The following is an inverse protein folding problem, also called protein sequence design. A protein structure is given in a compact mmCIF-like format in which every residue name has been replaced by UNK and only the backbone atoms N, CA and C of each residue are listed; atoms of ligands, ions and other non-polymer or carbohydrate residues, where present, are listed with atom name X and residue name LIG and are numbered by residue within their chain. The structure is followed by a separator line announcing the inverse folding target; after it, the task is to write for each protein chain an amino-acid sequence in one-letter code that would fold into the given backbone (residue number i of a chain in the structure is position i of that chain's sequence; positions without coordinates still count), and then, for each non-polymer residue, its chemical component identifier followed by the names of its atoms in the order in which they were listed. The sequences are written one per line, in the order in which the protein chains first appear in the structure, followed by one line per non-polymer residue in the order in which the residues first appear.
data_IF_801668779453
#
_entry.id   IF_801668779453
#
_cell.length_a   1.000
_cell.length_b   1.000
_cell.length_c   1.000
_cell.angle_alpha   90.00
_cell.angle_beta   90.00
_cell.angle_gamma   90.00
#
_symmetry.space_group_name_H-M   'P 1'
#
loop_
_entity.id
_entity.type
_entity.pdbx_description
1 polymer ?
#
# COMPACT_ATOMS: atom_id res chain seq x y z
N UNK A 1 -6.37 11.39 -6.47
CA UNK A 1 -6.97 10.58 -5.41
C UNK A 1 -8.65 10.69 -5.28
N UNK A 2 -8.87 9.72 -4.95
CA UNK A 2 -10.43 9.89 -4.88
C UNK A 2 -11.03 11.06 -3.77
N UNK A 3 -12.09 11.54 -4.20
CA UNK A 3 -13.02 12.65 -3.47
C UNK A 3 -13.15 11.89 -1.83
N UNK A 4 -13.10 12.62 -1.05
CA UNK A 4 -13.13 12.15 0.84
C UNK A 4 -14.54 13.20 1.21
N UNK A 5 -15.42 12.84 2.03
CA UNK A 5 -16.29 13.61 2.90
C UNK A 5 -15.77 14.05 4.11
N UNK A 6 -14.73 13.15 4.60
CA UNK A 6 -14.31 13.25 6.12
C UNK A 6 -12.75 13.17 5.95
N UNK A 7 -12.42 13.61 7.33
CA UNK A 7 -10.97 12.90 7.31
C UNK A 7 -10.52 11.47 7.23
N UNK A 8 -11.50 10.92 7.99
CA UNK A 8 -11.18 10.20 8.35
C UNK A 8 -11.43 8.31 6.73
N UNK A 9 -12.49 9.27 6.09
CA UNK A 9 -12.51 9.06 4.95
C UNK A 9 -11.04 8.93 3.58
N UNK A 10 -10.66 10.49 4.13
CA UNK A 10 -9.61 10.36 3.30
C UNK A 10 -8.45 9.62 3.73
N UNK A 11 -8.52 9.28 5.01
CA UNK A 11 -7.36 8.24 5.53
C UNK A 11 -7.54 6.76 5.14
N UNK A 12 -8.70 6.55 5.11
CA UNK A 12 -8.79 5.17 4.32
C UNK A 12 -8.43 5.10 2.75
N UNK A 13 -8.43 6.24 1.96
CA UNK A 13 -8.22 6.41 1.24
C UNK A 13 -6.59 6.29 1.12
N UNK A 14 -5.94 7.20 1.58
CA UNK A 14 -4.11 6.86 2.02
C UNK A 14 -3.68 5.76 2.36
N UNK A 15 -4.64 4.86 3.25
CA UNK A 15 -3.69 3.62 3.79
C UNK A 15 -4.35 2.86 2.36
N UNK A 16 -4.88 2.54 2.08
CA UNK A 16 -5.43 1.67 1.09
C UNK A 16 -4.52 1.69 -0.04
N UNK A 17 -3.98 2.87 -0.37
CA UNK A 17 -2.79 3.10 -1.50
C UNK A 17 -1.32 1.96 -0.84
N UNK A 18 -1.12 1.77 0.41
CA UNK A 18 -0.13 1.20 1.00
C UNK A 18 -0.26 -0.47 0.32
N UNK A 19 -1.54 -0.97 -0.29
CA UNK A 19 -0.87 -2.20 -1.13
C UNK A 19 -0.36 -1.95 -2.21
N UNK A 20 0.05 -1.11 -3.01
CA UNK A 20 0.98 -1.00 -3.68
C UNK A 20 2.79 -1.09 -3.09
N UNK A 21 2.70 -0.74 -1.83
CA UNK A 21 4.24 -0.72 -1.30
C UNK A 21 3.87 -2.20 -0.56
N UNK A 22 2.89 -3.65 -0.74
CA UNK A 22 3.51 -4.95 -0.37
C UNK A 22 4.55 -5.47 -1.86
N UNK A 23 4.68 -6.91 -1.21
CA UNK A 23 5.57 -7.57 -1.84
C UNK A 23 7.35 -7.01 -1.48
N UNK A 24 8.09 -8.17 -2.31
CA UNK A 24 9.46 -8.46 -1.71
C UNK A 24 10.23 -6.77 -2.56
N UNK A 25 11.75 -6.45 -1.52
CA UNK A 25 11.88 -5.12 -2.12
C UNK A 25 13.66 -5.17 -1.79
N UNK A 26 14.64 -5.57 -2.38
CA UNK A 26 15.63 -5.54 -2.20
C UNK A 26 16.75 -4.72 -2.01
N UNK A 27 16.37 -3.80 -0.89
CA UNK A 27 17.02 -2.36 -0.17
C UNK A 27 18.56 -3.00 -0.73
N UNK A 28 18.83 -3.75 -0.91
CA UNK A 28 20.36 -3.55 -1.02
C UNK A 28 20.92 -3.30 -2.60
N UNK A 29 20.18 -3.37 -3.39
CA UNK A 29 20.50 -2.95 -4.90
C UNK A 29 20.82 -2.05 -5.02
N UNK A 30 21.99 -1.27 -5.87
CA UNK A 30 22.86 -0.59 -5.88
C UNK A 30 22.47 0.23 -7.25
N UNK A 31 21.49 -0.36 -8.01
CA UNK A 31 21.65 0.33 -9.73
C UNK A 31 19.64 0.61 -8.86
N UNK A 32 19.28 2.04 -8.99
CA UNK A 32 18.48 2.66 -9.02
C UNK A 32 17.34 2.38 -9.81
N UNK A 33 17.82 2.32 -11.50
CA UNK A 33 17.01 2.06 -12.01
C UNK A 33 16.53 0.54 -12.56
N UNK A 34 17.40 -0.30 -11.68
CA UNK A 34 17.13 -2.00 -11.92
C UNK A 34 16.21 -2.03 -10.40
N UNK A 35 16.64 -0.98 -9.13
CA UNK A 35 15.35 -1.24 -8.00
C UNK A 35 13.93 -0.78 -8.33
N UNK A 36 13.78 0.19 -9.40
CA UNK A 36 12.43 1.18 -9.68
C UNK A 36 11.87 0.27 -9.98
N UNK A 37 12.49 -0.73 -11.37
CA UNK A 37 11.66 -1.43 -11.97
C UNK A 37 11.70 -2.98 -11.91
N UNK A 38 12.14 -3.16 -10.45
CA UNK A 38 12.01 -4.57 -10.07
C UNK A 38 10.68 -4.22 -8.94
N UNK A 39 10.66 -3.23 -8.39
CA UNK A 39 9.73 -2.47 -7.47
C UNK A 39 8.59 -2.60 -8.71
N UNK A 40 8.59 -2.15 -9.75
CA UNK A 40 7.00 -2.31 -10.58
C UNK A 40 6.86 -3.24 -10.51
N UNK A 41 7.83 -4.63 -11.24
CA UNK A 41 7.35 -6.21 -11.26
C UNK A 41 6.46 -6.46 -10.02
N UNK A 42 7.23 -6.26 -8.84
CA UNK A 42 6.38 -6.76 -7.80
C UNK A 42 4.65 -6.84 -7.93
N UNK A 43 4.81 -5.23 -8.07
CA UNK A 43 3.50 -4.04 -7.97
C UNK A 43 2.67 -4.93 -9.10
N UNK A 44 3.06 -5.33 -10.32
CA UNK A 44 2.05 -5.84 -11.44
C UNK A 44 1.71 -7.25 -10.76
N UNK A 45 2.98 -7.93 -10.41
CA UNK A 45 2.59 -9.35 -9.95
C UNK A 45 1.72 -9.54 -8.45
N UNK A 46 1.61 -8.65 -7.70
CA UNK A 46 0.90 -8.40 -6.58
C UNK A 46 -0.69 -8.12 -6.98
N UNK A 47 -0.63 -7.03 -8.16
CA UNK A 47 -1.70 -6.84 -8.48
C UNK A 47 -2.51 -7.81 -9.30
N UNK A 48 -1.86 -8.22 -10.05
CA UNK A 48 -2.15 -9.38 -11.36
C UNK A 48 -3.04 -10.63 -10.40
N UNK A 49 -1.46 -10.88 -9.27
CA UNK A 49 -2.69 -11.87 -8.32
C UNK A 49 -3.22 -11.98 -7.47
N UNK A 50 -3.88 -10.94 -6.96
CA UNK A 50 -4.95 -10.19 -5.91
C UNK A 50 -6.06 -10.23 -7.12
N UNK A 51 -5.82 -9.31 -7.75
CA UNK A 51 -7.23 -8.99 -8.36
C UNK A 51 -7.52 -9.58 -9.73
N UNK A 52 -6.54 -9.87 -10.05
CA UNK A 52 -6.84 -10.67 -11.64
C UNK A 52 -6.65 -11.70 -11.77
N UNK A 53 -6.25 -12.48 -10.71
CA UNK A 53 -5.70 -14.37 -10.67
C UNK A 53 -5.10 -14.93 -11.51
N UNK A 54 -4.18 -13.74 -12.33
CA UNK A 54 -3.30 -14.06 -13.28
C UNK A 54 -2.21 -13.46 -12.78
N UNK A 55 -0.15 -14.12 -13.14
CA UNK A 55 0.38 -13.36 -13.27
C UNK A 55 0.99 -13.23 -14.92
N UNK A 56 1.73 -12.14 -14.28
CA UNK A 56 2.36 -10.78 -15.53
C UNK A 56 3.88 -11.25 -15.59
N UNK A 57 4.47 -11.99 -14.83
CA UNK A 57 5.79 -11.87 -14.38
C UNK A 57 6.84 -12.47 -15.61
N UNK A 58 5.95 -13.39 -16.80
CA UNK A 58 6.61 -13.65 -17.94
C UNK A 58 6.79 -12.88 -19.05
N UNK A 59 5.79 -12.07 -19.08
CA UNK A 59 5.44 -11.12 -19.92
C UNK A 59 6.81 -9.91 -19.65
N UNK A 60 7.57 -9.95 -18.80
CA UNK A 60 8.61 -9.29 -18.35
C UNK A 60 9.46 -9.33 -19.26
N UNK A 61 9.60 -10.34 -20.12
CA UNK A 61 11.20 -10.81 -20.98
C UNK A 61 10.61 -10.95 -22.54
N UNK A 62 9.31 -11.82 -22.54
CA UNK A 62 8.52 -12.09 -23.81
C UNK A 62 7.73 -12.07 -23.48
N UNK A 63 6.41 -12.28 -24.41
CA UNK A 63 5.02 -12.75 -24.65
C UNK A 63 4.83 -13.75 -23.63
N UNK A 64 3.59 -13.73 -22.73
CA UNK A 64 3.10 -14.69 -22.15
C UNK A 64 3.14 -16.32 -22.23
N UNK A 65 3.75 -17.14 -21.88
CA UNK A 65 4.05 -18.42 -22.42
C UNK A 65 2.42 -18.98 -23.05
N UNK A 66 1.39 -18.88 -22.14
CA UNK A 66 0.56 -19.47 -22.29
C UNK A 66 -0.95 -18.98 -22.58
N UNK A 67 -0.98 -17.67 -21.76
CA UNK A 67 -1.99 -16.28 -21.60
C UNK A 67 -1.37 -15.72 -22.70
N UNK A 68 -2.56 -15.35 -23.27
CA UNK A 68 -2.63 -13.98 -24.57
C UNK A 68 -1.75 -12.61 -24.15
N UNK A 69 -1.02 -12.58 -23.46
CA UNK A 69 -0.49 -11.50 -22.51
C UNK A 69 0.73 -11.24 -23.34
N UNK A 70 0.72 -9.60 -23.61
CA UNK A 70 1.49 -9.33 -24.61
C UNK A 70 2.92 -8.49 -23.81
N UNK A 71 4.15 -8.62 -24.36
CA UNK A 71 5.19 -7.91 -23.18
C UNK A 71 4.68 -6.11 -23.30
N UNK A 72 4.38 -5.87 -24.24
CA UNK A 72 3.36 -4.70 -24.42
C UNK A 72 2.15 -4.59 -23.36
N UNK A 73 1.76 -5.45 -22.86
CA UNK A 73 0.69 -4.99 -22.10
C UNK A 73 0.97 -4.82 -20.49
N UNK A 74 2.67 -5.51 -19.83
CA UNK A 74 3.45 -5.86 -19.20
C UNK A 74 3.72 -4.45 -19.04
N UNK A 75 4.59 -3.56 -20.14
CA UNK A 75 5.21 -2.40 -20.15
C UNK A 75 4.18 -1.23 -20.04
N UNK A 76 3.15 -1.66 -20.67
CA UNK A 76 1.99 -0.58 -20.26
C UNK A 76 1.43 -0.71 -19.11
N UNK A 77 1.23 -1.49 -18.30
CA UNK A 77 0.73 -1.86 -16.80
C UNK A 77 2.44 -0.98 -16.32
N UNK A 78 3.59 -1.42 -16.26
CA UNK A 78 4.63 -1.05 -15.94
C UNK A 78 4.83 0.68 -15.98
N UNK A 79 4.12 1.58 -17.15
CA UNK A 79 4.36 2.80 -16.73
C UNK A 79 3.02 3.27 -16.12
N UNK A 80 2.32 2.96 -15.70
CA UNK A 80 1.37 3.40 -14.39
C UNK A 80 2.14 3.18 -13.01
N UNK A 81 2.85 1.85 -13.09
CA UNK A 81 3.68 2.03 -11.72
C UNK A 81 4.79 2.50 -11.71
N UNK A 82 5.05 2.46 -12.67
CA UNK A 82 6.79 3.87 -12.95
C UNK A 82 6.11 5.23 -12.35
N UNK A 83 5.20 5.77 -12.97
CA UNK A 83 4.65 6.44 -12.43
C UNK A 83 3.88 7.18 -11.25
N UNK A 84 3.84 5.79 -10.09
CA UNK A 84 3.70 6.04 -9.41
C UNK A 84 4.27 5.97 -7.75
N UNK A 85 4.89 6.26 -6.83
CA UNK A 85 5.61 6.62 -6.02
C UNK A 85 5.30 5.82 -5.09
N UNK A 86 5.94 4.56 -4.72
CA UNK A 86 6.00 4.26 -3.30
C UNK A 86 6.87 4.11 -2.19
N UNK A 87 8.26 4.72 -2.87
CA UNK A 87 9.76 4.74 -2.08
C UNK A 87 9.76 6.39 -2.41
N UNK A 88 10.72 7.02 -1.07
CA UNK A 88 11.03 8.23 -0.77
C UNK A 88 12.40 8.10 -1.79
N UNK A 89 12.98 6.93 -1.50
CA UNK A 89 14.61 7.34 -2.45
C UNK A 89 14.92 5.85 -2.90
N UNK A 90 15.79 5.91 -4.00
CA UNK A 90 15.77 4.19 -4.58
C UNK A 90 17.39 4.09 -3.85
N UNK A 91 18.33 4.53 -2.79
CA UNK A 91 19.92 4.80 -2.80
C UNK A 91 19.99 3.49 -1.31
N UNK A 92 21.15 3.50 -1.39
CA UNK A 92 21.84 2.69 -0.01
C UNK A 92 20.44 2.78 0.91
N UNK A 93 19.94 3.30 1.60
CA UNK A 93 18.86 3.43 2.47
C UNK A 93 17.69 4.00 1.64
N UNK A 94 16.80 3.00 1.46
CA UNK A 94 16.30 3.01 1.05
C UNK A 94 14.54 3.03 1.94
N UNK A 95 13.96 3.84 1.52
CA UNK A 95 12.98 4.65 2.24
C UNK A 95 11.77 4.28 1.67
N UNK A 96 10.31 3.47 2.32
CA UNK A 96 8.80 4.01 1.92
C UNK A 96 8.45 4.85 1.69
N UNK A 97 7.55 5.11 1.13
CA UNK A 97 7.25 6.55 1.41
C UNK A 97 5.81 6.23 1.97
N UNK A 98 5.26 6.99 2.76
CA UNK A 98 4.33 7.08 3.84
C UNK A 98 3.65 8.36 3.50
N UNK A 99 2.77 8.06 4.23
CA UNK A 99 1.10 9.18 4.17
C UNK A 99 1.15 9.72 5.29
N UNK A 100 1.54 10.86 5.53
CA UNK A 100 1.29 11.38 6.87
C UNK A 100 -0.38 11.21 7.34
N UNK A 101 -1.02 10.73 8.49
CA UNK A 101 -1.95 10.66 8.84
C UNK A 101 -1.93 11.77 10.09
N UNK A 102 -2.16 12.74 9.87
CA UNK A 102 -2.29 13.81 11.28
C UNK A 102 -3.41 13.64 11.95
N UNK A 103 -3.67 13.27 13.19
CA UNK A 103 -4.69 13.93 14.44
C UNK A 103 -5.16 14.56 14.95
N UNK A 104 -5.87 15.70 15.32
CA UNK A 104 -5.89 16.63 16.16
C UNK A 104 -4.87 16.69 17.21
N UNK A 105 -4.86 15.71 17.70
CA UNK A 105 -3.46 15.68 18.76
C UNK A 105 -2.59 15.79 18.28
N UNK A 106 -1.89 15.37 17.55
CA UNK A 106 -0.81 15.23 16.53
C UNK A 106 -0.69 16.76 15.86
N UNK A 107 -1.53 17.19 15.26
CA UNK A 107 -1.64 19.12 14.93
C UNK A 107 -1.91 19.66 15.67
N UNK A 108 -2.42 19.28 17.14
CA UNK A 108 -1.84 20.33 18.33
C UNK A 108 -0.49 20.10 18.93
N UNK A 109 0.09 18.93 18.93
CA UNK A 109 1.36 18.85 19.00
C UNK A 109 2.55 19.55 18.07
N UNK A 110 2.39 19.98 16.76
CA UNK A 110 3.29 20.24 16.12
C UNK A 110 3.11 21.39 15.95
N UNK A 111 1.70 21.88 15.87
CA UNK A 111 1.79 23.43 16.31
C UNK A 111 2.31 23.81 17.45
N UNK A 112 2.26 23.20 18.67
CA UNK A 112 2.88 24.14 20.02
C UNK A 112 4.43 23.52 19.82
N UNK A 113 4.91 22.64 19.08
CA UNK A 113 6.17 22.54 18.63
C UNK A 113 7.05 23.56 17.48
N UNK A 114 6.11 23.85 16.92
CA UNK A 114 6.21 24.82 16.04
C UNK A 114 6.19 26.12 16.26
N UNK A 115 5.45 26.95 17.28
CA UNK A 115 5.26 28.03 18.44
C UNK A 115 6.75 27.73 18.77
N UNK A 116 7.15 26.80 19.50
CA UNK A 116 8.57 27.08 21.03
C UNK A 116 9.92 27.10 19.68
N UNK A 117 9.70 27.13 18.36
CA UNK A 117 10.77 26.95 17.69
C UNK A 117 10.84 28.24 17.30
N UNK A 118 9.84 29.00 16.91
CA UNK A 118 9.83 30.32 16.80
C UNK A 118 9.86 31.44 17.61
N UNK A 119 9.13 30.78 18.82
CA UNK A 119 10.07 31.85 20.03
C UNK A 119 11.39 31.34 20.05
N UNK A 120 11.77 30.30 20.48
CA UNK A 120 13.84 30.52 20.51
C UNK A 120 14.09 31.09 19.27
N UNK A 121 13.55 31.05 17.96
CA UNK A 121 14.09 31.42 16.69
C UNK A 121 14.49 33.34 17.25
N UNK A 122 13.29 33.82 17.91
CA UNK A 122 12.80 35.32 17.56
C UNK A 122 13.64 35.55 19.01
N UNK A 123 14.19 34.78 20.23
CA UNK A 123 15.03 35.04 21.40
C UNK A 123 16.62 35.36 21.06
N UNK A 124 16.80 34.01 19.89
CA UNK A 124 18.07 34.72 19.11
C UNK A 124 18.11 35.51 17.94
N UNK A 125 17.00 35.80 17.69
CA UNK A 125 17.27 37.10 16.78
C UNK A 125 17.28 38.86 17.74
N UNK A 126 16.40 38.58 19.01
CA UNK A 126 16.49 39.45 19.54
C UNK A 126 18.02 39.61 20.60
N UNK A 127 18.36 38.84 20.84
CA UNK A 127 19.95 38.69 21.23
C UNK A 127 20.68 39.48 20.27
N UNK A 128 20.81 38.66 19.10
CA UNK A 128 21.61 39.17 17.70
C UNK A 128 21.14 40.66 17.88
N UNK A 129 20.30 41.49 17.72
CA UNK A 129 19.81 42.87 16.98
C UNK A 129 20.21 43.50 18.33
N UNK A 130 20.28 42.43 19.61
CA UNK A 130 20.71 43.79 20.88
C UNK A 130 22.08 43.71 20.72
N UNK A 131 22.96 42.70 20.32
CA UNK A 131 24.43 42.48 20.30
C UNK A 131 24.85 43.81 19.02
N UNK A 132 24.32 43.55 17.99
CA UNK A 132 24.49 44.50 17.02
C UNK A 132 24.60 46.09 17.23
N UNK A 133 23.34 46.43 18.39
CA UNK A 133 23.22 47.90 18.70
C UNK A 133 24.46 48.00 19.53
N UNK A 134 24.90 46.81 20.32
CA UNK A 134 26.00 47.64 21.39
C UNK A 134 26.96 47.63 20.81
N UNK A 135 27.45 46.35 19.48
CA UNK A 135 28.73 47.27 18.85
C UNK A 135 28.93 48.25 17.70
N UNK A 136 27.33 48.71 17.42
CA UNK A 136 27.57 49.73 16.44
C UNK A 136 27.60 51.15 17.24
N UNK A 137 27.42 51.05 18.63
CA UNK A 137 27.02 52.00 19.51
C UNK A 137 28.63 52.04 20.12
N UNK A 138 29.27 51.17 20.39
CA UNK A 138 31.06 51.31 20.35
C UNK A 138 31.69 51.68 19.49
N UNK A 139 31.49 51.49 18.71
CA UNK A 139 32.07 52.02 17.29
C UNK A 139 32.40 53.34 17.29
N UNK A 140 33.80 53.49 16.77
CA UNK A 140 33.98 55.06 16.73
C UNK A 140 33.60 55.63 15.39
N UNK A 141 32.78 57.19 14.57
CA UNK A 141 32.22 57.39 13.62
C UNK A 141 33.69 57.37 12.56
N UNK A 142 33.76 56.50 12.00
CA UNK A 142 34.56 56.28 10.65
C UNK A 142 34.85 54.97 10.07
N UNK A 143 34.79 53.76 11.37
CA UNK A 143 35.44 52.38 11.21
C UNK A 143 34.17 51.44 10.53
N UNK A 144 34.84 50.76 9.39
CA UNK A 144 34.30 50.44 8.63
C UNK A 144 33.47 48.84 9.18
N UNK A 145 32.16 48.92 9.61
CA UNK A 145 31.62 47.59 10.28
C UNK A 145 32.00 46.25 9.25
N UNK A 146 32.65 45.28 9.84
CA UNK A 146 32.52 43.80 9.21
C UNK A 146 31.39 43.39 8.68
N UNK A 147 31.44 42.75 7.31
CA UNK A 147 29.89 41.95 7.15
C UNK A 147 29.82 40.71 8.07
N UNK A 148 30.73 40.00 9.19
CA UNK A 148 30.45 39.43 9.97
C UNK A 148 30.67 40.21 11.67
N UNK A 149 28.95 40.40 11.97
CA UNK A 149 29.47 40.71 13.62
C UNK A 149 29.30 40.23 14.73
N UNK A 150 29.23 38.53 14.63
CA UNK A 150 29.20 37.87 15.32
C UNK A 150 30.78 37.90 16.32
N UNK A 151 31.91 37.44 15.77
CA UNK A 151 33.37 37.53 16.02
C UNK A 151 33.51 38.61 16.99
N UNK A 152 33.19 39.89 16.76
CA UNK A 152 33.18 40.90 17.28
C UNK A 152 32.19 41.21 18.75
N UNK A 153 31.54 40.31 19.26
CA UNK A 153 30.46 40.19 20.42
C UNK A 153 31.13 40.42 21.55
N UNK A 154 30.47 40.60 22.47
CA UNK A 154 31.07 39.95 23.86
C UNK A 154 31.28 38.37 23.94
N UNK A 155 32.72 38.24 24.92
CA UNK A 155 31.96 37.16 25.21
C UNK A 155 31.49 36.11 25.64
N UNK A 156 30.42 37.06 27.13
CA UNK A 156 29.13 36.41 27.55
C UNK A 156 27.94 36.99 26.46
N UNK A 157 27.69 36.97 25.54
CA UNK A 157 26.70 37.06 24.18
C UNK A 157 26.67 36.34 23.30
N UNK A 158 28.51 35.68 22.96
CA UNK A 158 28.72 34.64 22.41
C UNK A 158 28.40 33.27 22.93
N UNK A 159 28.58 33.38 24.06
CA UNK A 159 28.16 32.00 24.97
C UNK A 159 26.65 31.68 24.96
N UNK A 160 26.01 32.93 25.76
CA UNK A 160 24.34 32.80 25.46
C UNK A 160 23.90 32.43 24.20
N UNK A 161 24.31 33.06 23.13
CA UNK A 161 24.43 32.41 21.53
C UNK A 161 24.38 31.13 21.06
N UNK A 162 25.23 30.31 21.73
CA UNK A 162 25.96 29.36 21.75
C UNK A 162 24.86 28.85 22.56
N UNK A 163 24.40 29.12 23.58
CA UNK A 163 23.55 27.96 24.10
C UNK A 163 22.11 27.90 23.60
N UNK A 164 21.90 29.15 23.41
CA UNK A 164 19.92 29.51 22.29
C UNK A 164 20.35 28.53 21.14
N UNK A 165 21.55 28.20 21.01
CA UNK A 165 21.60 27.91 19.32
C UNK A 165 21.13 26.33 19.60
N UNK A 166 22.31 26.10 20.59
CA UNK A 166 22.17 24.26 21.19
C UNK A 166 20.49 23.88 21.59
N UNK A 167 20.30 24.57 22.32
CA UNK A 167 18.54 24.46 22.67
C UNK A 167 17.69 24.04 21.39
N UNK A 168 17.89 25.44 20.43
CA UNK A 168 17.22 25.22 19.12
C UNK A 168 17.44 23.77 18.42
N UNK A 169 18.50 23.28 18.53
CA UNK A 169 19.08 22.55 17.47
C UNK A 169 18.06 21.07 18.38
N UNK A 170 17.94 21.36 19.86
CA UNK A 170 17.40 20.13 20.48
C UNK A 170 16.03 20.16 20.46
N UNK A 171 15.42 21.40 20.22
CA UNK A 171 13.74 21.10 19.70
C UNK A 171 13.71 20.93 18.18
N UNK A 172 14.48 21.09 17.80
CA UNK A 172 14.44 21.20 15.82
C UNK A 172 14.84 19.53 15.83
N UNK A 173 15.55 18.59 16.33
CA UNK A 173 15.33 17.00 16.69
C UNK A 173 14.64 17.08 17.51
N UNK A 174 13.81 17.06 18.13
CA UNK A 174 12.76 16.41 19.02
C UNK A 174 11.24 16.96 18.81
N UNK A 175 11.14 16.15 16.78
CA UNK A 175 10.11 16.53 16.19
C UNK A 175 8.84 15.67 17.12
N UNK A 176 7.44 16.53 16.79
CA UNK A 176 6.47 15.39 17.40
C UNK A 176 6.40 14.32 16.32
N UNK A 177 6.02 13.00 16.72
CA UNK A 177 5.77 11.99 15.72
C UNK A 177 4.14 12.37 15.55
N UNK A 178 3.65 12.42 14.15
CA UNK A 178 2.78 12.31 13.11
C UNK A 178 2.64 10.71 12.74
N UNK A 179 1.57 10.11 12.69
CA UNK A 179 1.03 9.02 12.95
C UNK A 179 1.27 9.22 11.13
N UNK A 180 1.78 8.06 10.53
CA UNK A 180 2.11 7.73 9.26
C UNK A 180 1.48 6.38 8.38
N UNK A 181 1.10 5.78 7.23
CA UNK A 181 1.22 5.03 6.83
C UNK A 181 1.96 4.51 5.35
N UNK A 182 2.55 3.61 5.85
CA UNK A 182 3.18 3.21 3.99
C UNK A 182 1.76 3.50 2.77
N UNK A 183 2.08 3.83 1.83
CA UNK A 183 1.99 4.56 0.66
C UNK A 183 2.04 4.52 -0.72
N UNK A 184 1.55 5.20 -1.78
CA UNK A 184 1.75 5.38 -2.71
C UNK A 184 1.21 7.01 -3.11
N UNK A 185 2.09 7.83 -3.53
CA UNK A 185 1.62 9.40 -4.36
C UNK A 185 1.86 9.03 -6.20
N UNK A 186 1.25 10.02 -6.80
CA UNK A 186 1.54 10.50 -7.86
C UNK A 186 2.96 10.48 -7.82
N UNK A 187 3.52 10.15 -9.35
CA UNK A 187 5.10 10.81 -10.05
C UNK A 187 5.02 11.60 -11.03
N UNK A 188 5.98 11.39 -11.91
CA UNK A 188 5.66 12.21 -13.05
C UNK A 188 5.42 10.80 -14.31
N UNK A 189 4.61 11.43 -15.10
CA UNK A 189 3.88 10.39 -15.89
C UNK A 189 4.21 9.93 -16.69
N UNK A 190 5.13 8.62 -17.02
CA UNK A 190 5.73 7.65 -17.62
C UNK A 190 5.79 6.94 -18.38
N UNK A 191 6.06 6.63 -20.19
CA UNK A 191 5.61 5.46 -20.54
C UNK A 191 6.63 4.97 -20.53
N UNK A 192 7.02 3.42 -20.69
CA UNK A 192 7.85 2.56 -20.32
C UNK A 192 8.21 1.95 -21.28
N UNK A 193 9.89 2.23 -21.75
CA UNK A 193 10.29 1.29 -23.01
C UNK A 193 10.39 -0.31 -22.40
N UNK A 194 10.24 -1.40 -23.48
CA UNK A 194 10.45 -2.77 -23.61
C UNK A 194 11.64 -2.89 -23.02
N UNK A 195 12.01 -3.70 -22.03
CA UNK A 195 13.52 -4.20 -21.55
C UNK A 195 13.65 -5.52 -22.21
N UNK A 196 14.54 -5.49 -23.29
CA UNK A 196 14.80 -6.53 -24.25
C UNK A 196 14.91 -7.88 -23.45
N UNK A 197 14.37 -8.74 -23.09
CA UNK A 197 14.34 -9.94 -22.22
C UNK A 197 14.87 -9.86 -21.30
N UNK A 198 13.95 -8.85 -20.57
CA UNK A 198 13.72 -7.93 -19.27
C UNK A 198 14.97 -7.13 -18.84
N UNK A 199 15.98 -6.93 -19.42
CA UNK A 199 17.38 -6.08 -19.41
C UNK A 199 17.22 -4.95 -19.47
N UNK A 200 17.00 -4.08 -18.06
CA UNK A 200 16.62 -2.20 -17.92
C UNK A 200 18.01 -1.48 -18.68
N UNK A 201 19.27 -2.30 -19.16
CA UNK A 201 20.04 -1.63 -19.83
C UNK A 201 20.07 -1.85 -21.51
N UNK A 202 18.95 -2.28 -21.95
CA UNK A 202 18.85 -3.12 -23.56
C UNK A 202 17.15 -2.49 -23.69
N UNK A 203 17.08 -1.25 -24.36
CA UNK A 203 15.88 -0.45 -24.20
C UNK A 203 14.93 -0.93 -25.77
N UNK A 204 13.83 -1.36 -25.89
CA UNK A 204 13.25 -1.30 -27.05
C UNK A 204 12.29 -0.14 -27.28
N UNK A 205 11.40 -0.41 -28.20
CA UNK A 205 9.82 0.74 -28.88
C UNK A 205 10.01 0.90 -26.86
N UNK A 206 9.26 2.52 -26.66
CA UNK A 206 8.30 2.71 -25.66
C UNK A 206 7.27 2.47 -25.87
N UNK A 207 6.31 1.80 -24.55
CA UNK A 207 4.90 1.25 -24.95
C UNK A 207 3.80 2.06 -23.91
N UNK A 208 3.11 3.44 -24.96
CA UNK A 208 2.17 3.97 -23.98
C UNK A 208 1.37 3.09 -22.98
N UNK A 209 1.35 3.97 -21.82
CA UNK A 209 0.58 3.58 -20.46
C UNK A 209 -0.98 2.78 -21.19
N UNK A 210 -0.98 1.10 -21.00
CA UNK A 210 -2.29 0.88 -21.46
C UNK A 210 -3.19 -0.32 -20.34
N UNK A 211 -3.91 -0.87 -20.38
CA UNK A 211 -4.21 -2.16 -19.61
C UNK A 211 -3.93 -3.37 -20.40
N UNK A 212 -4.24 -4.94 -19.86
CA UNK A 212 -4.46 -5.58 -20.97
C UNK A 212 -5.01 -6.07 -21.96
N UNK A 213 -5.03 -6.02 -23.31
CA UNK A 213 -5.27 -6.01 -24.59
C UNK A 213 -6.76 -7.00 -24.50
N UNK A 214 -6.40 -8.46 -23.97
CA UNK A 214 -6.87 -9.33 -23.57
C UNK A 214 -8.15 -9.47 -22.81
N UNK A 215 -8.17 -8.32 -21.90
CA UNK A 215 -9.07 -8.57 -20.83
C UNK A 215 -10.12 -7.92 -21.62
N UNK A 216 -11.55 -7.84 -21.73
CA UNK A 216 -13.06 -7.40 -22.90
C UNK A 216 -13.64 -7.51 -21.55
N UNK A 217 -14.88 -6.42 -21.55
CA UNK A 217 -15.57 -6.28 -21.03
C UNK A 217 -15.98 -4.27 -20.54
N UNK A 218 -15.39 -3.83 -19.97
CA UNK A 218 -14.98 -2.54 -19.47
C UNK A 218 -14.43 -1.93 -20.45
N UNK A 219 -14.93 -0.41 -20.99
CA UNK A 219 -13.84 0.45 -21.95
C UNK A 219 -12.43 0.30 -21.59
N UNK A 220 -11.48 0.23 -22.20
CA UNK A 220 -9.93 0.77 -21.89
C UNK A 220 -9.84 2.23 -21.51
N UNK A 221 -9.28 2.49 -20.20
CA UNK A 221 -9.32 3.97 -19.55
C UNK A 221 -8.60 5.04 -20.49
N UNK A 222 -8.61 5.54 -20.54
CA UNK A 222 -7.63 6.67 -21.02
C UNK A 222 -6.73 7.50 -19.62
N UNK A 223 -5.37 7.41 -20.14
CA UNK A 223 -4.59 7.96 -19.21
C UNK A 223 -4.24 9.09 -19.30
N UNK A 224 -3.61 9.92 -18.47
CA UNK A 224 -3.63 11.84 -18.84
C UNK A 224 -2.10 11.52 -18.57
N UNK A 225 -1.85 12.82 -18.64
CA UNK A 225 -0.49 13.10 -18.74
C UNK A 225 -0.32 14.09 -17.41
N UNK A 226 -1.05 14.33 -16.80
CA UNK A 226 -1.03 15.06 -15.47
C UNK A 226 -1.18 13.92 -14.26
N UNK A 227 -1.55 12.96 -14.44
CA UNK A 227 -1.53 11.32 -13.50
C UNK A 227 -1.09 10.38 -13.84
N UNK A 228 -0.42 9.52 -12.57
CA UNK A 228 -0.39 8.10 -12.84
C UNK A 228 -1.19 7.27 -13.53
N UNK A 229 -2.02 6.88 -13.50
CA UNK A 229 -2.89 6.44 -14.41
C UNK A 229 -3.30 5.51 -13.29
N UNK A 230 -3.18 5.61 -12.06
CA UNK A 230 -3.43 4.42 -10.93
C UNK A 230 -5.18 4.10 -10.75
N UNK A 231 -5.49 5.63 -10.26
CA UNK A 231 -6.98 5.88 -10.02
C UNK A 231 -7.89 5.14 -11.58
N UNK A 232 -7.38 5.86 -12.85
CA UNK A 232 -7.91 4.74 -14.07
C UNK A 232 -8.21 3.82 -14.15
N UNK A 233 -6.96 3.11 -13.76
CA UNK A 233 -6.85 1.56 -13.32
C UNK A 233 -7.63 1.05 -11.93
N UNK A 234 -7.33 1.52 -11.48
CA UNK A 234 -8.17 1.23 -9.82
C UNK A 234 -10.07 1.01 -10.55
N UNK A 235 -10.97 2.41 -11.23
CA UNK A 235 -12.12 2.53 -11.80
C UNK A 235 -12.26 1.41 -12.59
N UNK A 236 -11.01 0.81 -13.97
CA UNK A 236 -11.52 -0.09 -14.72
C UNK A 236 -11.26 -1.44 -13.63
N UNK A 237 -10.58 -2.04 -12.81
CA UNK A 237 -10.50 -3.17 -12.38
C UNK A 237 -11.89 -3.75 -11.42
N UNK A 238 -11.89 -2.28 -10.70
CA UNK A 238 -13.58 -2.59 -9.85
C UNK A 238 -14.94 -2.74 -10.80
N UNK A 239 -14.42 -2.09 -11.88
CA UNK A 239 -15.91 -1.88 -12.75
C UNK A 239 -16.72 -3.15 -12.84
N UNK A 240 -18.08 -3.04 -12.51
CA UNK A 240 -18.95 -4.53 -12.63
C UNK A 240 -19.03 -5.52 -13.95
N UNK A 241 -18.68 -4.95 -14.97
CA UNK A 241 -18.11 -5.84 -16.23
C UNK A 241 -17.09 -5.63 -16.67
N UNK A 242 -15.76 -6.26 -15.33
CA UNK A 242 -14.44 -6.32 -15.36
C UNK A 242 -14.55 -7.82 -15.31
N UNK A 243 -14.09 -9.04 -16.00
CA UNK A 243 -14.36 -10.19 -16.20
C UNK A 243 -14.11 -11.30 -14.81
N UNK A 244 -12.70 -10.68 -14.58
CA UNK A 244 -11.62 -11.34 -13.36
C UNK A 244 -12.06 -11.02 -11.94
N UNK A 245 -12.19 -9.84 -11.65
CA UNK A 245 -11.83 -8.94 -10.55
C UNK A 245 -13.05 -9.53 -9.11
N UNK A 246 -14.16 -9.51 -9.68
CA UNK A 246 -15.13 -10.37 -8.81
C UNK A 246 -15.01 -11.74 -8.70
N UNK A 247 -15.02 -12.40 -9.66
CA UNK A 247 -14.71 -14.25 -9.52
C UNK A 247 -13.50 -14.20 -8.57
N UNK A 248 -12.87 -13.85 -8.78
CA UNK A 248 -11.41 -14.13 -8.14
C UNK A 248 -11.83 -13.77 -6.49
N UNK A 249 -11.98 -12.84 -6.07
CA UNK A 249 -12.45 -12.50 -5.04
C UNK A 249 -13.39 -13.30 -4.10
N UNK A 250 -14.62 -13.15 -5.40
CA UNK A 250 -15.83 -14.55 -4.57
C UNK A 250 -15.05 -15.93 -4.55
N UNK A 251 -14.15 -16.84 -5.10
CA UNK A 251 -13.50 -17.30 -5.18
C UNK A 251 -12.81 -17.86 -4.09
N UNK A 252 -11.82 -16.87 -4.04
CA UNK A 252 -10.81 -16.41 -2.57
C UNK A 252 -11.57 -17.03 -1.30
N UNK A 253 -12.70 -15.76 -1.15
CA UNK A 253 -13.90 -15.84 0.32
C UNK A 253 -14.43 -17.24 -0.16
N UNK A 254 -14.91 -17.96 -0.98
CA UNK A 254 -15.18 -19.32 -1.07
C UNK A 254 -14.30 -20.30 -0.26
N UNK A 255 -12.73 -20.06 -0.95
CA UNK A 255 -11.85 -20.86 -0.81
C UNK A 255 -11.82 -21.00 0.97
N UNK A 256 -11.45 -19.94 1.52
CA UNK A 256 -11.30 -19.30 2.13
C UNK A 256 -12.19 -20.44 3.63
N UNK A 257 -13.39 -20.37 3.22
CA UNK A 257 -14.60 -21.64 3.92
C UNK A 257 -14.43 -22.60 4.09
N UNK A 258 -14.13 -23.26 2.87
CA UNK A 258 -14.20 -24.26 2.23
C UNK A 258 -13.08 -25.02 1.96
N UNK A 259 -11.95 -24.51 2.23
CA UNK A 259 -10.54 -24.81 2.02
C UNK A 259 -10.22 -24.92 0.58
N UNK A 260 -10.99 -25.56 -0.56
CA UNK A 260 -10.67 -25.20 -2.05
C UNK A 260 -12.09 -23.99 -2.33
N UNK A 261 -11.69 -23.72 -3.49
CA UNK A 261 -12.39 -22.84 -3.93
C UNK A 261 -12.86 -23.39 -5.20
N UNK A 262 -14.20 -22.74 -5.74
CA UNK A 262 -14.81 -23.35 -7.00
C UNK A 262 -14.00 -23.35 -8.03
N UNK A 263 -13.22 -22.31 -8.52
CA UNK A 263 -12.01 -22.62 -9.26
C UNK A 263 -10.61 -23.10 -8.38
N UNK A 264 -10.16 -24.64 -8.65
CA UNK A 264 -9.69 -24.67 -7.98
C UNK A 264 -8.16 -24.25 -7.54
N UNK A 265 -7.34 -23.51 -8.47
CA UNK A 265 -6.82 -22.70 -9.06
C UNK A 265 -7.01 -21.09 -8.62
N UNK A 266 -6.52 -20.64 -7.55
CA UNK A 266 -6.98 -19.28 -7.30
C UNK A 266 -6.32 -18.22 -8.01
N UNK A 267 -4.99 -18.64 -8.16
CA UNK A 267 -4.37 -17.29 -8.54
C UNK A 267 -3.65 -18.13 -10.02
N UNK A 268 -4.56 -18.71 -10.82
CA UNK A 268 -4.29 -18.88 -12.17
C UNK A 268 -6.21 -19.23 -12.80
N UNK A 269 -6.68 -18.06 -13.25
CA UNK A 269 -7.65 -18.00 -13.75
C UNK A 269 -7.46 -18.53 -15.82
N UNK A 270 -5.91 -18.08 -15.90
CA UNK A 270 -5.56 -18.34 -16.96
C UNK A 270 -6.30 -18.94 -17.91
N UNK A 271 -5.97 -19.48 -19.37
CA UNK A 271 -5.93 -20.87 -20.38
C UNK A 271 -5.27 -22.08 -19.47
N UNK A 272 -4.22 -22.11 -18.67
CA UNK A 272 -4.06 -23.21 -17.91
C UNK A 272 -3.89 -23.05 -16.59
N UNK A 273 -5.28 -22.54 -16.37
CA UNK A 273 -6.59 -22.79 -15.03
C UNK A 273 -7.09 -23.74 -14.91
N UNK A 274 -7.79 -24.20 -13.87
CA UNK A 274 -9.03 -25.15 -13.72
C UNK A 274 -10.55 -24.21 -13.81
N UNK A 275 -11.03 -25.07 -14.76
CA UNK A 275 -12.59 -24.92 -14.72
C UNK A 275 -13.01 -24.50 -13.25
N UNK A 276 -14.13 -23.56 -13.28
CA UNK A 276 -15.06 -23.78 -12.09
C UNK A 276 -15.91 -25.35 -12.09
N UNK A 277 -15.61 -25.68 -11.04
CA UNK A 277 -16.24 -26.71 -10.42
C UNK A 277 -18.70 -26.76 -10.90
N UNK A 278 -18.57 -25.51 -10.12
CA UNK A 278 -19.53 -24.97 -10.39
C UNK A 278 -19.90 -23.49 -10.89
N UNK A 279 -20.04 -23.11 -12.67
CA UNK A 279 -19.89 -21.94 -13.27
C UNK A 279 -20.80 -20.97 -12.74
N UNK A 280 -22.18 -21.67 -13.04
CA UNK A 280 -23.54 -21.16 -12.66
C UNK A 280 -23.70 -20.07 -11.03
N UNK A 281 -23.00 -20.90 -10.38
CA UNK A 281 -22.89 -21.10 -9.13
C UNK A 281 -22.24 -19.27 -8.47
N UNK A 282 -20.85 -19.90 -9.19
CA UNK A 282 -19.84 -18.64 -9.47
C UNK A 282 -20.30 -17.28 -9.95
N UNK A 283 -21.16 -17.53 -11.30
CA UNK A 283 -21.46 -16.17 -11.57
C UNK A 283 -22.48 -15.70 -10.90
N UNK A 284 -23.84 -16.51 -10.28
CA UNK A 284 -24.44 -15.82 -9.22
C UNK A 284 -23.88 -15.11 -7.80
N UNK A 285 -22.91 -15.62 -7.27
CA UNK A 285 -22.42 -14.99 -5.81
C UNK A 285 -21.75 -14.00 -6.49
N UNK A 286 -21.16 -13.62 -8.11
CA UNK A 286 -20.54 -12.33 -8.35
C UNK A 286 -21.63 -11.35 -8.06
N UNK A 287 -22.44 -11.88 -9.44
CA UNK A 287 -23.58 -10.92 -9.07
C UNK A 287 -23.92 -10.10 -7.78
N UNK A 288 -24.61 -10.89 -7.18
CA UNK A 288 -25.04 -11.04 -5.54
C UNK A 288 -23.82 -9.82 -5.00
N UNK A 289 -22.66 -10.19 -4.95
CA UNK A 289 -21.37 -9.54 -4.18
C UNK A 289 -20.92 -7.96 -5.28
N UNK A 290 -21.40 -8.28 -6.20
CA UNK A 290 -21.43 -6.81 -6.94
C UNK A 290 -22.92 -5.72 -6.59
N UNK A 291 -24.22 -6.53 -6.57
CA UNK A 291 -25.03 -5.66 -6.64
C UNK A 291 -25.18 -5.56 -4.60
N UNK A 292 -24.84 -6.12 -4.13
CA UNK A 292 -24.30 -5.60 -2.43
C UNK A 292 -23.60 -4.45 -2.33
N UNK A 293 -22.88 -4.22 -3.24
CA UNK A 293 -21.67 -2.89 -3.70
C UNK A 293 -20.08 -3.52 -3.11
N UNK A 294 -19.90 -4.31 -3.57
CA UNK A 294 -18.85 -5.44 -3.34
C UNK A 294 -18.75 -5.55 -1.72
N UNK A 295 -19.51 -5.83 -1.30
CA UNK A 295 -19.42 -5.76 0.62
C UNK A 295 -19.09 -7.48 1.01
N UNK A 296 -17.76 -7.52 1.61
CA UNK A 296 -17.28 -9.23 1.82
C UNK A 296 -18.21 -9.59 2.72
N UNK A 297 -18.82 -8.84 4.03
CA UNK A 297 -19.44 -8.90 4.79
C UNK A 297 -20.99 -9.48 4.61
N UNK A 298 -21.36 -9.15 3.35
CA UNK A 298 -22.87 -9.51 2.58
C UNK A 298 -22.41 -10.70 2.16
N UNK A 299 -21.20 -10.85 1.48
CA UNK A 299 -20.86 -12.47 0.67
C UNK A 299 -20.56 -13.39 1.70
N UNK A 300 -19.75 -13.17 2.97
CA UNK A 300 -19.67 -14.01 4.11
C UNK A 300 -20.62 -13.97 4.88
N UNK A 301 -21.98 -13.61 4.86
CA UNK A 301 -23.13 -14.02 5.70
C UNK A 301 -23.84 -14.68 4.79
N UNK A 302 -23.74 -14.74 3.23
CA UNK A 302 -24.73 -15.11 2.17
C UNK A 302 -24.31 -16.56 2.25
N UNK A 303 -22.94 -17.17 2.16
CA UNK A 303 -22.19 -18.08 1.92
C UNK A 303 -22.54 -18.97 3.52
N UNK A 304 -21.99 -18.43 4.74
CA UNK A 304 -22.31 -19.35 6.07
C UNK A 304 -23.93 -19.57 6.23
N UNK A 305 -24.66 -18.73 5.63
CA UNK A 305 -26.39 -19.08 5.85
C UNK A 305 -26.26 -20.18 4.95
N UNK A 306 -26.03 -20.67 3.79
CA UNK A 306 -26.50 -21.48 2.94
C UNK A 306 -26.60 -23.16 3.49
N UNK A 307 -27.24 -24.09 2.80
CA UNK A 307 -27.16 -25.02 3.31
C UNK A 307 -26.14 -25.95 2.84
N UNK A 308 -25.01 -25.29 1.58
CA UNK A 308 -23.70 -25.77 1.64
C UNK A 308 -22.80 -26.12 2.84
N UNK A 309 -22.88 -24.52 3.31
CA UNK A 309 -21.91 -24.39 4.49
C UNK A 309 -22.64 -25.33 5.78
N UNK A 310 -23.75 -25.02 5.90
CA UNK A 310 -24.44 -26.09 7.06
C UNK A 310 -24.72 -27.51 6.98
N UNK A 311 -24.07 -27.82 5.80
CA UNK A 311 -24.00 -29.54 6.09
C UNK A 311 -22.83 -30.29 6.94
N UNK A 312 -23.43 -31.26 7.21
CA UNK A 312 -22.54 -32.23 7.87
C UNK A 312 -20.95 -32.72 6.99
N UNK A 313 -19.69 -32.73 8.26
CA UNK A 313 -18.98 -33.41 7.37
C UNK A 313 -18.67 -34.62 7.22
N UNK A 314 -19.80 -35.81 8.40
CA UNK A 314 -20.11 -37.02 8.20
C UNK A 314 -20.40 -37.59 6.15
N UNK A 315 -19.70 -38.46 5.68
CA UNK A 315 -19.74 -39.19 4.54
C UNK A 315 -20.77 -40.06 4.48
N UNK A 316 -21.49 -39.94 3.28
CA UNK A 316 -22.60 -40.88 3.09
C UNK A 316 -21.67 -42.11 2.32
N UNK A 317 -21.79 -42.98 2.22
CA UNK A 317 -21.28 -43.97 1.17
C UNK A 317 -21.82 -43.72 -0.55
N UNK A 318 -22.26 -43.50 -0.64
CA UNK A 318 -23.15 -43.36 -1.97
C UNK A 318 -22.38 -42.40 -2.45
N UNK A 319 -21.99 -41.10 -1.89
CA UNK A 319 -21.37 -39.76 -1.99
C UNK A 319 -19.94 -39.98 -2.62
N UNK A 320 -19.73 -41.12 -1.60
CA UNK A 320 -18.27 -41.00 -1.43
C UNK A 320 -17.48 -42.18 -2.90
N UNK A 321 -18.80 -42.65 -3.43
CA UNK A 321 -18.14 -43.59 -4.36
C UNK A 321 -18.26 -42.68 -5.77
N UNK A 322 -19.21 -41.70 -5.35
CA UNK A 322 -19.58 -40.99 -7.00
C UNK A 322 -18.53 -39.63 -6.86
N UNK A 323 -17.96 -39.31 -5.67
CA UNK A 323 -17.36 -37.80 -5.66
C UNK A 323 -16.74 -38.13 -4.34
N UNK A 324 -15.73 -39.08 -4.36
CA UNK A 324 -14.27 -39.54 -3.81
C UNK A 324 -13.92 -38.00 -2.91
N UNK A 325 -13.68 -37.06 -3.68
CA UNK A 325 -12.59 -35.93 -3.56
C UNK A 325 -13.88 -34.72 -2.84
N UNK A 326 -14.98 -34.92 -3.04
CA UNK A 326 -16.07 -34.11 -2.72
C UNK A 326 -16.21 -32.60 -3.52
N UNK A 327 -15.90 -32.65 -5.19
CA UNK A 327 -15.54 -31.92 -5.93
C UNK A 327 -16.94 -31.45 -5.71
N UNK A 328 -18.48 -31.86 -6.06
CA UNK A 328 -19.60 -31.52 -5.87
C UNK A 328 -19.88 -30.95 -4.72
N UNK A 329 -19.61 -30.88 -3.13
CA UNK A 329 -19.81 -29.87 -2.18
C UNK A 329 -20.93 -30.98 -1.25
N UNK A 330 -21.28 -32.78 -1.84
CA UNK A 330 -21.97 -33.46 -1.29
C UNK A 330 -21.88 -33.09 0.59
N UNK A 331 -21.04 -32.98 1.64
CA UNK A 331 -20.64 -33.14 2.67
C UNK A 331 -19.44 -31.41 2.73
N UNK A 332 -19.57 -31.12 4.15
CA UNK A 332 -18.51 -30.33 4.26
C UNK A 332 -17.38 -30.71 4.72
N UNK A 333 -16.21 -30.30 4.06
CA UNK A 333 -14.41 -30.61 4.40
C UNK A 333 -14.24 -30.27 5.23
N UNK A 334 -13.82 -31.12 5.74
CA UNK A 334 -13.03 -31.28 7.34
C UNK A 334 -11.46 -30.83 6.78
N UNK A 335 -11.06 -29.66 7.55
CA UNK A 335 -10.67 -28.71 7.47
C UNK A 335 -9.86 -28.41 8.95
N UNK A 336 -8.51 -27.92 8.86
CA UNK A 336 -7.67 -27.60 10.25
C UNK A 336 -8.35 -26.39 10.53
N UNK A 337 -8.00 -26.19 11.77
CA UNK A 337 -8.81 -24.58 12.46
C UNK A 337 -7.00 -24.27 12.50
N UNK A 338 -7.13 -23.07 12.35
CA UNK A 338 -6.07 -21.63 12.46
C UNK A 338 -5.89 -21.76 13.99
N UNK A 339 -4.69 -21.45 14.43
CA UNK A 339 -4.39 -20.92 15.58
C UNK A 339 -5.65 -19.35 16.47
N UNK A 340 -5.73 -18.67 15.79
CA UNK A 340 -6.71 -17.50 15.85
C UNK A 340 -8.03 -17.69 16.37
N UNK A 341 -8.42 -19.03 15.53
CA UNK A 341 -9.93 -19.59 15.55
C UNK A 341 -10.32 -20.69 17.08
N UNK A 342 -9.07 -20.99 17.60
CA UNK A 342 -8.86 -21.61 19.02
C UNK A 342 -8.57 -20.86 20.08
N UNK A 343 -7.64 -19.75 19.90
CA UNK A 343 -7.42 -18.58 20.58
C UNK A 343 -8.81 -17.97 21.13
N UNK A 344 -9.20 -17.45 20.00
CA UNK A 344 -10.62 -16.69 20.44
C UNK A 344 -11.96 -17.47 20.69
N UNK A 345 -12.08 -19.00 20.20
CA UNK A 345 -13.10 -19.69 20.60
C UNK A 345 -13.25 -19.77 22.49
N UNK A 346 -11.49 -20.23 23.05
CA UNK A 346 -10.93 -19.86 24.18
C UNK A 346 -11.12 -18.73 25.28
N UNK A 347 -11.66 -17.60 24.46
CA UNK A 347 -11.57 -16.27 24.96
C UNK A 347 -13.08 -16.51 24.85
N UNK A 348 -13.83 -16.18 23.94
CA UNK A 348 -15.32 -16.57 23.57
C UNK A 348 -15.90 -17.20 24.76
N UNK A 349 -15.78 -18.82 24.92
CA UNK A 349 -16.20 -19.28 26.11
C UNK A 349 -15.25 -18.92 27.40
N UNK A 350 -14.42 -18.12 27.71
CA UNK A 350 -14.13 -17.73 28.88
C UNK A 350 -14.73 -16.17 29.15
N UNK A 351 -15.60 -15.58 28.10
CA UNK A 351 -16.00 -14.37 28.26
C UNK A 351 -15.23 -13.07 28.38
N UNK A 352 -14.16 -13.39 27.62
CA UNK A 352 -12.58 -12.44 28.20
C UNK A 352 -11.97 -12.06 26.23
N UNK A 353 -13.34 -12.14 25.50
CA UNK A 353 -12.98 -12.02 24.03
C UNK A 353 -13.65 -10.40 23.85
N UNK A 354 -12.30 -9.65 23.99
CA UNK A 354 -12.93 -8.80 23.26
C UNK A 354 -13.12 -8.45 21.82
N UNK A 355 -14.23 -7.46 21.41
CA UNK A 355 -14.50 -7.20 20.66
C UNK A 355 -14.30 -5.74 19.71
N UNK A 356 -13.50 -4.93 20.21
CA UNK A 356 -13.53 -3.88 20.03
C UNK A 356 -13.13 -3.35 18.95
N UNK A 357 -12.52 -3.01 17.64
CA UNK A 357 -11.64 -3.26 16.93
C UNK A 357 -10.46 -2.53 16.85
N UNK A 358 -9.52 -3.08 16.17
CA UNK A 358 -8.36 -2.24 16.36
C UNK A 358 -7.18 -2.61 17.86
N UNK A 359 -7.19 -1.52 18.25
CA UNK A 359 -5.97 -1.54 19.48
C UNK A 359 -4.64 -2.44 19.28
N UNK A 360 -3.17 -2.30 19.70
CA UNK A 360 -2.32 -2.57 19.53
C UNK A 360 -2.18 -4.23 19.49
N UNK A 361 -1.93 -4.79 18.91
CA UNK A 361 -1.27 -6.64 18.73
C UNK A 361 -0.37 -6.96 19.85
N UNK A 362 0.06 -6.14 20.45
CA UNK A 362 1.38 -6.48 21.24
C UNK A 362 1.00 -4.61 23.12
N UNK A 363 0.50 -4.76 23.79
CA UNK A 363 0.60 -4.04 24.92
C UNK A 363 2.42 -3.22 25.38
N UNK A 364 3.03 -4.11 24.92
CA UNK A 364 4.56 -3.63 24.98
C UNK A 364 4.75 -2.78 23.88
N UNK A 365 5.78 -1.98 24.27
CA UNK A 365 6.27 -0.90 23.63
C UNK A 365 7.12 -1.46 22.30
N UNK A 366 7.41 -0.37 21.42
CA UNK A 366 7.79 -0.98 20.29
C UNK A 366 9.68 -1.48 20.46
N UNK A 367 9.86 -2.61 19.92
CA UNK A 367 11.01 -3.79 20.92
C UNK A 367 11.14 -3.83 22.05
N UNK A 368 9.96 -3.53 22.82
CA UNK A 368 10.11 -3.81 24.22
C UNK A 368 10.03 -5.12 24.16
N UNK A 369 9.78 -6.84 22.88
CA UNK A 369 9.15 -7.85 22.76
C UNK A 369 10.68 -8.51 23.07
N UNK A 370 11.41 -8.02 22.35
CA UNK A 370 13.04 -8.03 21.84
C UNK A 370 13.80 -8.58 23.30
N UNK A 371 13.47 -8.49 24.79
CA UNK A 371 14.52 -8.50 25.78
C UNK A 371 14.16 -9.40 27.19
#
# INVERSE_FOLDING_TARGET
MLPYADSDEHYRHLIATGFLSLGAKVLAEVDETKMQMDIVDEQIDTLGRAFLGMTFGCARCHDHKFDPIGTADYYGLAGIFKSTRTMENFTKVARWYENPLPTPESEAAAAAHAARLAEKQAEIAAVIAAADKQLEAAMTAGETVPEKKEPLYPEATKAELKKLRDELKTLENAVPETPSAMGAKDDTPADVPVHIRGSHLKLGDVVPRHVPTVMHGPAAPKFTTQASGRLELAHWLVDPQHPLTARVIVNRVWRWHFGRGLVPSPDNFGLLGDAPTHPELLDWLVHRFIESGWSLKSLHREILLSNTYRQSSHPDARTVELDLENRLWSRFPIRRLEAEELRDALLAVSGQLDLQPGGPVLTVKNRGYLF
#
